data_IF_910879046790
#
_entry.id   IF_910879046790
#
_cell.length_a   1.000
_cell.length_b   1.000
_cell.length_c   1.000
_cell.angle_alpha   90.00
_cell.angle_beta   90.00
_cell.angle_gamma   90.00
#
_symmetry.space_group_name_H-M   'P 1'
#
loop_
_entity.id
_entity.type
_entity.pdbx_description
1 polymer ?
#
# COMPACT_ATOMS: atom_id res chain seq x y z
N UNK A 1 -4.14 -10.09 21.86
CA UNK A 1 -5.52 -10.79 21.82
C UNK A 1 -5.19 -11.60 19.99
N UNK A 2 -5.20 -13.04 19.99
CA UNK A 2 -4.93 -13.12 19.04
C UNK A 2 -6.49 -13.46 18.58
N UNK A 3 -6.97 -12.33 17.60
CA UNK A 3 -8.23 -12.31 16.63
C UNK A 3 -8.54 -14.47 15.86
N UNK A 4 -8.83 -14.72 16.24
CA UNK A 4 -9.72 -16.04 15.32
C UNK A 4 -10.00 -15.64 13.81
N UNK A 5 -10.64 -14.54 14.14
CA UNK A 5 -11.88 -14.32 13.02
C UNK A 5 -11.70 -12.89 12.58
N UNK A 6 -11.08 -12.96 11.49
CA UNK A 6 -11.49 -12.16 9.84
C UNK A 6 -12.18 -11.79 9.25
N UNK A 7 -13.08 -10.68 9.57
CA UNK A 7 -14.22 -10.29 8.61
C UNK A 7 -13.63 -9.09 7.85
N UNK A 8 -14.20 -9.77 6.47
CA UNK A 8 -13.24 -8.80 5.04
C UNK A 8 -14.21 -7.74 5.26
N UNK A 9 -13.40 -6.62 5.54
CA UNK A 9 -14.17 -4.98 5.20
C UNK A 9 -14.25 -4.63 3.40
N UNK A 10 -14.11 -5.44 2.87
CA UNK A 10 -14.26 -5.12 1.09
C UNK A 10 -13.46 -4.12 1.15
N UNK A 11 -12.45 -3.63 1.04
CA UNK A 11 -11.31 -2.65 1.24
C UNK A 11 -10.55 -2.75 -0.51
N UNK A 12 -10.67 -1.79 -0.90
CA UNK A 12 -9.71 -1.75 -2.25
C UNK A 12 -8.47 -1.50 -2.45
N UNK A 13 -7.73 -1.54 -3.68
CA UNK A 13 -6.18 -0.82 -3.29
C UNK A 13 -6.82 0.61 -3.25
N UNK A 14 -7.66 0.99 -3.85
CA UNK A 14 -7.92 2.77 -3.63
C UNK A 14 -8.05 3.46 -2.61
N UNK A 15 -8.69 2.00 -1.55
CA UNK A 15 -9.06 2.75 0.05
C UNK A 15 -7.24 3.21 0.34
N UNK A 16 -6.02 2.60 0.34
CA UNK A 16 -4.69 3.13 0.46
C UNK A 16 -4.30 4.07 -0.34
N UNK A 17 -4.76 4.65 -1.55
CA UNK A 17 -4.05 5.29 -2.22
C UNK A 17 -3.49 6.79 -2.34
N UNK A 18 -3.98 7.41 -1.34
CA UNK A 18 -4.45 8.59 -1.26
C UNK A 18 -3.25 9.30 -0.69
N UNK A 19 -2.46 8.37 0.34
CA UNK A 19 -1.45 8.52 1.26
C UNK A 19 -0.16 7.56 1.27
N UNK A 20 0.64 7.51 0.26
CA UNK A 20 1.85 6.43 0.03
C UNK A 20 3.18 6.44 1.32
N UNK A 21 3.34 5.70 2.08
CA UNK A 21 4.43 5.84 2.24
C UNK A 21 5.96 5.78 1.30
N UNK A 22 6.73 6.74 1.12
CA UNK A 22 7.43 6.23 -0.18
C UNK A 22 8.94 6.50 0.48
N UNK A 23 10.15 6.00 -0.08
CA UNK A 23 11.66 6.30 0.09
C UNK A 23 12.26 7.81 -0.14
N UNK A 24 12.49 8.63 0.64
CA UNK A 24 12.84 10.19 0.47
C UNK A 24 14.23 9.65 -0.57
N UNK A 25 13.86 10.93 -1.22
CA UNK A 25 14.92 11.14 -3.15
C UNK A 25 16.12 11.64 -2.26
N UNK A 26 16.11 12.15 -1.46
CA UNK A 26 17.19 13.19 -0.24
C UNK A 26 17.87 12.00 0.40
N UNK A 27 17.38 11.72 1.75
CA UNK A 27 17.85 11.21 2.69
C UNK A 27 17.92 9.92 2.60
N UNK A 28 17.08 9.05 1.78
CA UNK A 28 16.29 7.43 2.15
C UNK A 28 15.79 7.46 2.94
N UNK A 29 15.36 8.13 4.26
CA UNK A 29 14.51 7.40 5.11
C UNK A 29 13.19 7.42 4.21
N UNK A 30 12.39 7.69 5.63
CA UNK A 30 11.01 7.26 5.78
C UNK A 30 10.42 8.54 5.44
N UNK A 31 9.18 8.88 4.24
CA UNK A 31 8.47 10.33 3.38
C UNK A 31 7.12 9.50 3.29
N UNK A 32 6.59 10.54 2.99
CA UNK A 32 5.34 10.43 2.65
C UNK A 32 4.26 11.28 1.52
N UNK A 33 3.98 10.44 0.08
CA UNK A 33 3.16 11.26 -1.04
C UNK A 33 1.70 11.08 -0.47
N UNK A 34 1.02 12.24 -0.96
CA UNK A 34 -0.15 12.66 -0.96
C UNK A 34 -0.99 12.91 -2.13
N UNK A 35 -2.25 12.84 -2.24
CA UNK A 35 -2.70 13.36 -2.92
C UNK A 35 -4.19 13.80 -2.67
N UNK A 36 -4.76 14.64 -3.89
CA UNK A 36 -6.13 15.56 -3.19
C UNK A 36 -6.70 15.29 -4.65
N UNK A 37 -7.14 14.43 -5.19
CA UNK A 37 -7.89 14.64 -6.58
C UNK A 37 -9.00 15.98 -6.84
N UNK A 38 -9.34 16.00 -5.78
CA UNK A 38 -10.65 16.96 -5.97
C UNK A 38 -9.80 18.56 -6.37
N UNK A 39 -8.71 18.68 -5.61
CA UNK A 39 -7.98 19.95 -6.32
C UNK A 39 -6.69 19.67 -6.99
N UNK A 40 -7.27 18.38 -7.65
CA UNK A 40 -5.75 18.18 -8.33
C UNK A 40 -4.43 18.23 -8.13
N UNK A 41 -3.99 18.13 -6.79
CA UNK A 41 -2.70 18.41 -6.32
C UNK A 41 -2.38 17.67 -5.65
N UNK A 42 -0.61 16.61 -5.82
CA UNK A 42 -0.23 15.61 -5.03
C UNK A 42 1.13 16.73 -4.20
N UNK A 43 1.45 15.82 -3.36
CA UNK A 43 2.24 16.51 -2.53
C UNK A 43 3.99 15.12 -2.22
N UNK A 44 4.74 15.22 -2.04
CA UNK A 44 5.81 14.39 -1.04
C UNK A 44 6.47 14.75 -0.22
N UNK A 45 6.16 14.89 1.11
CA UNK A 45 6.90 15.11 1.90
C UNK A 45 8.16 14.53 3.41
N UNK A 46 9.21 14.95 3.55
CA UNK A 46 9.97 13.72 4.20
C UNK A 46 9.81 14.89 5.73
N UNK A 47 9.67 14.32 6.74
CA UNK A 47 9.90 15.11 8.12
C UNK A 47 11.51 14.70 8.20
N UNK A 48 12.12 13.94 8.47
CA UNK A 48 13.57 13.89 8.60
C UNK A 48 14.24 14.53 8.17
N UNK A 49 14.00 15.12 6.97
CA UNK A 49 15.53 16.34 6.03
C UNK A 49 14.47 17.23 5.70
N UNK A 50 13.01 17.27 5.61
CA UNK A 50 12.82 18.78 5.13
C UNK A 50 12.03 18.41 3.62
N UNK A 51 12.79 17.62 2.72
CA UNK A 51 12.39 17.69 1.66
C UNK A 51 11.19 17.50 1.49
N UNK A 52 10.29 18.85 0.62
CA UNK A 52 9.14 18.57 -0.10
C UNK A 52 8.46 19.03 -1.44
N UNK A 53 7.93 18.68 -1.96
CA UNK A 53 7.87 18.94 -3.29
C UNK A 53 6.13 18.65 -3.98
N UNK A 54 6.00 19.80 -4.45
CA UNK A 54 4.48 19.59 -5.14
C UNK A 54 4.05 19.10 -6.64
N UNK A 55 3.37 18.89 -7.05
CA UNK A 55 3.04 18.72 -8.13
C UNK A 55 1.37 18.40 -9.00
N UNK A 56 1.08 18.73 -9.78
CA UNK A 56 -0.17 18.42 -10.09
C UNK A 56 -0.65 17.20 -10.70
N UNK A 57 -1.89 16.30 -10.99
CA UNK A 57 -2.20 15.36 -11.35
C UNK A 57 -2.26 15.08 -12.29
N UNK A 58 -2.19 16.35 -13.24
CA UNK A 58 -2.21 16.53 -14.63
C UNK A 58 -0.70 15.41 -15.60
N UNK A 59 -0.68 14.52 -16.21
CA UNK A 59 -0.26 14.04 -16.89
C UNK A 59 -0.83 13.91 -18.36
N UNK A 60 -0.03 13.70 -19.30
CA UNK A 60 0.18 13.65 -20.49
C UNK A 60 0.35 11.89 -21.09
N UNK A 61 -0.72 11.64 -21.67
CA UNK A 61 -0.67 9.62 -21.82
C UNK A 61 -1.45 9.32 -23.23
N UNK A 62 -0.04 9.38 -23.95
CA UNK A 62 -0.80 9.11 -25.54
C UNK A 62 -0.89 10.81 -26.16
N UNK A 63 -0.23 11.62 -25.87
CA UNK A 63 -0.50 12.66 -26.44
C UNK A 63 -1.56 13.27 -25.76
N UNK A 64 -2.66 12.98 -25.19
CA UNK A 64 -3.58 13.44 -24.52
C UNK A 64 -3.20 13.93 -23.39
N UNK A 65 -3.64 15.67 -22.70
CA UNK A 65 -3.70 16.21 -21.61
C UNK A 65 -4.54 15.47 -20.70
N UNK A 66 -4.61 15.15 -19.53
CA UNK A 66 -5.56 14.81 -18.84
C UNK A 66 -5.43 15.19 -17.02
N UNK A 67 -5.68 14.83 -16.28
CA UNK A 67 -5.68 14.47 -14.92
C UNK A 67 -5.70 13.04 -14.44
N UNK A 68 -5.19 12.17 -14.15
CA UNK A 68 -4.91 11.12 -13.37
C UNK A 68 -5.33 10.61 -12.09
N UNK A 69 -6.54 9.75 -11.97
CA UNK A 69 -6.51 9.18 -10.47
C UNK A 69 -5.26 8.10 -10.20
N UNK A 70 -4.20 7.92 -10.00
CA UNK A 70 -3.02 6.90 -9.62
C UNK A 70 -2.72 7.22 -7.92
N UNK A 71 -2.24 5.95 -7.77
CA UNK A 71 -1.66 6.28 -6.09
C UNK A 71 -0.66 7.31 -5.88
N UNK A 72 -0.32 7.72 -4.81
CA UNK A 72 0.14 9.26 -4.81
C UNK A 72 1.44 9.15 -5.19
N UNK A 73 2.46 8.11 -4.81
CA UNK A 73 3.62 7.52 -5.13
C UNK A 73 3.97 8.00 -6.74
N UNK A 74 3.35 7.14 -7.45
CA UNK A 74 3.59 7.51 -9.06
C UNK A 74 3.86 8.91 -9.39
N UNK A 75 3.25 10.08 -8.97
CA UNK A 75 2.92 11.23 -9.24
C UNK A 75 5.00 11.36 -9.28
N UNK A 76 5.68 11.29 -8.21
CA UNK A 76 6.74 11.61 -7.84
C UNK A 76 7.82 10.64 -8.64
N UNK A 77 7.28 9.48 -9.42
CA UNK A 77 8.06 8.11 -9.31
C UNK A 77 8.86 7.63 -8.26
N UNK A 78 8.00 7.71 -7.04
CA UNK A 78 9.03 7.72 -5.90
C UNK A 78 8.72 6.11 -5.43
N UNK A 79 10.16 5.35 -5.10
CA UNK A 79 10.04 4.03 -4.69
C UNK A 79 8.98 3.87 -3.26
N UNK A 80 8.25 2.76 -2.94
CA UNK A 80 7.39 2.39 -1.60
C UNK A 80 8.65 2.15 -0.48
N UNK A 81 8.12 2.47 0.42
CA UNK A 81 8.99 2.16 1.65
C UNK A 81 8.58 1.01 2.54
N UNK A 82 7.73 0.66 2.04
CA UNK A 82 6.89 -0.95 2.64
C UNK A 82 6.48 -1.51 1.50
N UNK A 83 7.93 -2.12 0.94
CA UNK A 83 8.13 -3.34 -0.15
C UNK A 83 9.20 -4.20 0.28
N UNK A 84 9.23 -5.46 0.08
CA UNK A 84 10.18 -6.48 0.55
C UNK A 84 9.94 -7.45 -0.24
N UNK A 85 10.95 -8.40 -0.89
CA UNK A 85 11.00 -9.56 -1.42
C UNK A 85 10.69 -11.05 -0.55
N UNK A 86 9.94 -11.59 -1.00
CA UNK A 86 9.24 -13.01 -0.40
C UNK A 86 9.36 -14.03 -1.18
N UNK A 87 10.59 -14.89 -1.00
CA UNK A 87 10.89 -16.25 -2.01
C UNK A 87 11.41 -15.31 -4.03
N UNK A 88 10.52 -15.98 -4.56
CA UNK A 88 10.16 -15.24 -5.83
C UNK A 88 9.01 -14.06 -5.67
N UNK A 89 8.42 -13.59 -4.97
CA UNK A 89 7.66 -13.02 -5.10
C UNK A 89 7.64 -11.75 -3.92
N UNK A 90 6.74 -10.54 -4.31
CA UNK A 90 6.66 -9.36 -3.33
C UNK A 90 6.10 -8.90 -2.67
N UNK A 91 6.63 -8.90 -0.99
CA UNK A 91 5.34 -7.98 -0.58
C UNK A 91 5.46 -6.94 -0.14
N UNK A 92 3.96 -5.58 -0.43
CA UNK A 92 4.70 -4.57 -0.38
C UNK A 92 2.79 -3.82 0.35
N UNK A 93 3.21 -2.90 0.59
CA UNK A 93 1.36 -2.04 1.03
C UNK A 93 2.07 -0.64 0.82
N UNK A 94 1.09 0.46 0.42
CA UNK A 94 0.77 1.39 0.57
C UNK A 94 1.20 2.17 1.49
N UNK A 95 0.83 2.24 2.84
CA UNK A 95 1.05 2.55 3.80
C UNK A 95 0.73 1.73 5.30
N UNK A 96 0.84 1.94 6.63
CA UNK A 96 0.39 1.32 7.74
C UNK A 96 -0.65 0.47 7.78
N UNK A 97 -1.88 1.53 7.64
CA UNK A 97 -3.34 1.15 7.19
C UNK A 97 -3.35 -0.03 6.02
N UNK A 98 -2.51 -0.08 5.08
CA UNK A 98 -3.12 -1.25 4.09
C UNK A 98 -1.99 -2.58 4.91
N UNK A 99 -1.70 -1.77 5.87
CA UNK A 99 -0.23 -3.37 5.85
C UNK A 99 -0.71 -3.86 7.12
N UNK A 100 -1.49 -2.96 7.96
CA UNK A 100 -2.17 -3.52 8.89
C UNK A 100 -3.79 -4.45 8.48
N UNK A 101 -4.26 -4.19 7.90
CA UNK A 101 -5.30 -5.32 6.40
C UNK A 101 -5.15 -6.09 6.58
N UNK A 102 -3.36 -6.13 5.75
CA UNK A 102 -3.07 -7.36 5.46
C UNK A 102 -2.70 -8.19 6.58
N UNK A 103 -1.63 -7.89 7.66
CA UNK A 103 -1.87 -8.62 8.75
C UNK A 103 -2.76 -9.23 9.42
N UNK A 104 -3.87 -8.38 9.72
CA UNK A 104 -5.37 -8.80 9.96
C UNK A 104 -5.81 -9.96 9.11
N UNK A 105 -5.40 -9.99 7.62
CA UNK A 105 -6.09 -11.13 6.97
C UNK A 105 -5.09 -12.72 7.08
N UNK A 106 -3.82 -12.07 7.21
CA UNK A 106 -2.80 -13.35 7.50
C UNK A 106 -3.00 -14.05 8.76
N UNK A 107 -3.21 -12.82 9.84
CA UNK A 107 -3.17 -13.61 11.13
C UNK A 107 -4.81 -14.48 11.63
N UNK A 108 -5.14 -14.42 10.91
CA UNK A 108 -6.87 -14.81 10.87
C UNK A 108 -6.50 -16.26 10.75
N UNK A 109 -7.34 -17.14 11.37
CA UNK A 109 -7.14 -18.87 11.03
C UNK A 109 -8.52 -19.21 10.35
N UNK A 110 -9.48 -18.50 10.77
CA UNK A 110 -11.34 -18.46 10.03
C UNK A 110 -11.18 -17.04 9.05
N UNK A 111 -11.86 -17.15 7.79
CA UNK A 111 -11.61 -16.29 7.06
C UNK A 111 -13.13 -16.18 6.36
N UNK A 112 -13.78 -15.18 6.89
CA UNK A 112 -15.36 -15.13 6.78
C UNK A 112 -15.59 -13.69 5.75
N UNK A 113 -16.57 -14.38 4.24
CA UNK A 113 -16.39 -13.61 3.63
C UNK A 113 -17.86 -13.90 3.12
N UNK A 114 -18.66 -12.21 4.08
CA UNK A 114 -20.40 -12.55 3.84
C UNK A 114 -21.22 -12.04 2.47
N UNK A 115 -20.29 -11.52 1.82
CA UNK A 115 -20.98 -11.27 0.20
C UNK A 115 -19.31 -10.74 -1.30
N UNK A 116 -19.55 -12.07 -1.67
CA UNK A 116 -18.52 -12.14 -2.46
C UNK A 116 -19.29 -10.77 -3.49
N UNK A 117 -17.71 -9.65 -3.89
CA UNK A 117 -17.79 -8.88 -4.95
C UNK A 117 -17.06 -9.09 -5.84
N UNK A 118 -16.33 -10.19 -6.02
CA UNK A 118 -15.03 -10.42 -6.90
C UNK A 118 -13.96 -9.40 -7.30
N UNK A 119 -14.11 -8.37 -6.46
CA UNK A 119 -13.38 -6.80 -6.70
C UNK A 119 -12.72 -6.22 -5.64
N UNK A 120 -12.69 -7.10 -4.53
CA UNK A 120 -12.00 -6.65 -3.00
C UNK A 120 -10.46 -7.12 -3.05
N UNK A 121 -9.33 -6.18 -2.52
CA UNK A 121 -8.20 -6.43 -2.47
C UNK A 121 -7.67 -7.72 -2.12
N UNK A 122 -8.41 -8.62 -0.88
CA UNK A 122 -7.67 -10.09 -0.73
C UNK A 122 -8.62 -10.89 -1.75
N UNK A 123 -9.69 -10.91 -2.55
CA UNK A 123 -9.73 -11.49 -3.57
C UNK A 123 -8.62 -11.62 -4.62
N UNK A 124 -7.88 -10.21 -5.27
CA UNK A 124 -6.90 -10.17 -6.55
C UNK A 124 -5.07 -10.58 -5.39
N UNK A 125 -5.24 -10.62 -4.41
CA UNK A 125 -4.18 -10.64 -3.67
C UNK A 125 -3.38 -12.24 -4.37
N UNK A 126 -1.86 -12.27 -5.04
CA UNK A 126 -1.29 -13.41 -5.21
C UNK A 126 -1.55 -14.70 -4.51
N UNK A 127 -1.74 -15.64 -5.05
CA UNK A 127 -1.83 -17.28 -4.46
C UNK A 127 -1.04 -17.81 -2.66
N UNK A 128 0.18 -16.77 -2.76
CA UNK A 128 1.42 -17.25 -2.02
C UNK A 128 0.42 -16.88 -0.60
N UNK A 129 -0.12 -15.63 -0.57
CA UNK A 129 -0.60 -14.70 0.66
C UNK A 129 -1.54 -15.79 1.32
N UNK A 130 -2.37 -16.70 0.58
CA UNK A 130 -3.56 -17.10 1.25
C UNK A 130 -2.77 -18.54 1.32
N UNK A 131 -2.18 -18.90 0.90
CA UNK A 131 -1.11 -20.61 1.37
C UNK A 131 -0.66 -20.56 3.37
N UNK A 132 -1.10 -21.26 4.29
CA UNK A 132 -0.97 -21.29 5.13
C UNK A 132 0.29 -21.53 5.97
N UNK A 133 1.44 -22.35 4.92
CA UNK A 133 2.48 -22.42 5.00
C UNK A 133 3.64 -21.37 5.17
N UNK A 134 2.94 -20.26 4.78
CA UNK A 134 4.01 -19.23 4.35
C UNK A 134 3.69 -18.35 5.72
N UNK A 135 1.99 -18.05 6.24
CA UNK A 135 1.83 -17.38 7.25
C UNK A 135 2.71 -16.84 8.22
N UNK A 136 3.29 -17.82 9.06
CA UNK A 136 4.41 -17.64 10.14
C UNK A 136 5.58 -16.61 9.22
N UNK A 137 5.98 -16.91 8.13
CA UNK A 137 6.95 -16.09 7.53
C UNK A 137 6.67 -14.72 7.30
N UNK A 138 5.47 -14.31 6.66
CA UNK A 138 4.77 -13.36 5.88
C UNK A 138 4.34 -12.67 7.09
N UNK A 139 4.20 -13.06 8.32
CA UNK A 139 3.69 -12.22 9.38
C UNK A 139 4.87 -11.66 10.31
N UNK A 140 6.16 -12.68 9.87
CA UNK A 140 7.29 -12.35 10.47
C UNK A 140 7.91 -11.19 9.62
N UNK A 141 7.57 -10.70 8.67
CA UNK A 141 8.15 -9.66 7.61
C UNK A 141 7.50 -8.76 7.68
N UNK A 142 5.95 -8.63 7.56
CA UNK A 142 5.15 -8.02 8.11
C UNK A 142 5.61 -6.89 9.16
N UNK A 143 6.25 -7.75 10.26
CA UNK A 143 6.69 -6.50 11.51
C UNK A 143 8.07 -6.41 11.16
N UNK A 144 8.63 -7.13 10.40
CA UNK A 144 10.49 -6.18 10.08
C UNK A 144 10.10 -5.04 9.09
N UNK A 145 8.67 -5.02 8.36
CA UNK A 145 8.76 -4.05 7.36
C UNK A 145 8.40 -2.81 8.30
N UNK A 146 7.27 -3.24 9.58
CA UNK A 146 7.18 -1.80 10.36
C UNK A 146 8.42 -1.23 11.34
N UNK A 147 9.33 -1.53 11.50
CA UNK A 147 10.38 -1.91 12.26
C UNK A 147 11.83 -1.33 11.61
N UNK A 148 11.21 -0.81 10.01
CA UNK A 148 12.65 -0.11 9.28
C UNK A 148 12.92 1.18 9.75
#
# INVERSE_FOLDING_TARGET
MKTERFNDQNKRLTDFRTEVLVVCPTCRGQAVASVDYANKKSRLQCISCGYNKEKTTEARVFGIKGHIEVAAHIYFSAELWLVHTFKDDVVWAYNYAHLDYLESYISAKLREHKQRSHFTLLEKLPKFYHDAKNRTALLKLINKMRKQ
#
